data_IF_963856441677
#
_entry.id   IF_963856441677
#
_cell.length_a   1.000
_cell.length_b   1.000
_cell.length_c   1.000
_cell.angle_alpha   90.00
_cell.angle_beta   90.00
_cell.angle_gamma   90.00
#
_symmetry.space_group_name_H-M   'P 1'
#
loop_
_entity.id
_entity.type
_entity.pdbx_description
1 polymer ?
#
# COMPACT_ATOMS: atom_id res chain seq x y z
N UNK A 1 -13.03 -24.41 36.88
CA UNK A 1 -13.17 -23.81 36.24
C UNK A 1 -12.74 -23.30 34.61
N UNK A 2 -11.12 -23.48 34.78
CA UNK A 2 -10.60 -22.76 33.79
C UNK A 2 -10.71 -23.86 32.11
N UNK A 3 -11.00 -24.73 32.53
CA UNK A 3 -11.11 -26.07 31.31
C UNK A 3 -12.31 -25.74 30.78
N UNK A 4 -13.21 -24.78 30.90
CA UNK A 4 -14.88 -25.01 29.87
C UNK A 4 -14.92 -23.92 29.32
N UNK A 5 -13.72 -22.79 29.18
CA UNK A 5 -13.79 -21.87 28.36
C UNK A 5 -12.53 -21.39 27.70
N UNK A 6 -12.59 -21.82 26.25
CA UNK A 6 -11.13 -21.50 25.60
C UNK A 6 -11.12 -20.33 24.30
N UNK A 7 -10.46 -19.72 24.31
CA UNK A 7 -10.89 -19.01 22.65
C UNK A 7 -10.74 -19.65 21.53
N UNK A 8 -11.03 -19.75 20.89
CA UNK A 8 -10.91 -20.31 18.90
C UNK A 8 -9.87 -20.50 18.65
N UNK A 9 -9.51 -21.40 17.76
CA UNK A 9 -8.08 -20.94 17.03
C UNK A 9 -8.52 -20.01 15.49
N UNK A 10 -7.66 -19.58 16.11
CA UNK A 10 -7.20 -18.19 14.71
C UNK A 10 -7.32 -16.68 15.57
N UNK A 11 -8.10 -17.00 16.45
CA UNK A 11 -8.37 -15.41 17.45
C UNK A 11 -7.01 -15.18 18.67
N UNK A 12 -6.28 -16.00 18.10
CA UNK A 12 -4.76 -15.76 19.59
C UNK A 12 -3.59 -14.99 18.83
N UNK A 13 -3.59 -14.28 17.82
CA UNK A 13 -2.65 -13.51 17.05
C UNK A 13 -2.85 -12.34 16.63
N UNK A 14 -2.53 -10.89 17.05
CA UNK A 14 -3.08 -10.01 16.16
C UNK A 14 -2.73 -9.87 14.75
N UNK A 15 -3.74 -9.17 13.78
CA UNK A 15 -3.45 -9.24 12.57
C UNK A 15 -2.33 -8.27 12.06
N UNK A 16 -1.65 -8.48 11.12
CA UNK A 16 -0.73 -8.40 10.69
C UNK A 16 -0.82 -8.03 9.10
N UNK A 17 -1.13 -6.81 8.55
CA UNK A 17 -1.53 -7.12 7.15
C UNK A 17 -0.75 -7.39 6.21
N UNK A 18 0.98 -7.00 6.11
CA UNK A 18 1.53 -6.99 5.60
C UNK A 18 2.34 -8.70 5.48
N UNK A 19 1.90 -9.23 6.89
CA UNK A 19 2.31 -11.02 6.51
C UNK A 19 1.23 -11.50 6.48
N UNK A 20 0.20 -11.51 7.01
CA UNK A 20 -1.10 -12.37 7.01
C UNK A 20 -1.81 -11.90 5.39
N UNK A 21 -1.83 -11.36 4.67
CA UNK A 21 -2.69 -11.02 3.27
C UNK A 21 -2.31 -12.07 2.42
N UNK A 22 -1.64 -13.47 3.01
CA UNK A 22 -1.83 -14.53 2.27
C UNK A 22 -1.99 -15.72 3.08
N UNK A 23 -2.60 -15.39 4.38
CA UNK A 23 -2.97 -16.41 5.42
C UNK A 23 -4.61 -16.36 5.30
N UNK A 24 -4.84 -17.50 4.18
CA UNK A 24 -6.46 -17.65 4.49
C UNK A 24 -6.99 -18.22 5.96
N UNK A 25 -6.60 -18.31 6.55
CA UNK A 25 -7.03 -18.61 7.87
C UNK A 25 -7.51 -17.37 8.59
N UNK A 26 -6.86 -16.51 8.30
CA UNK A 26 -7.19 -15.23 8.56
C UNK A 26 -8.82 -14.28 8.21
N UNK A 27 -8.68 -15.11 6.86
CA UNK A 27 -10.33 -14.68 6.28
C UNK A 27 -11.08 -15.43 6.71
N UNK A 28 -11.31 -16.88 6.74
CA UNK A 28 -12.00 -17.71 7.75
C UNK A 28 -12.35 -17.25 9.10
N UNK A 29 -11.51 -16.68 9.58
CA UNK A 29 -11.95 -16.56 11.09
C UNK A 29 -12.20 -15.01 11.45
N UNK A 30 -12.71 -14.53 9.85
CA UNK A 30 -12.69 -12.61 10.15
C UNK A 30 -14.52 -12.77 10.85
N UNK A 31 -14.83 -11.82 11.71
CA UNK A 31 -16.10 -11.86 13.06
C UNK A 31 -17.07 -10.68 11.76
N UNK A 32 -17.71 -10.49 11.26
CA UNK A 32 -18.24 -8.82 10.27
C UNK A 32 -19.01 -8.47 11.02
N UNK A 33 -18.86 -7.37 11.53
CA UNK A 33 -19.46 -6.47 12.46
C UNK A 33 -20.03 -5.05 11.27
N UNK A 34 -21.44 -4.26 11.55
CA UNK A 34 -21.66 -3.61 11.12
C UNK A 34 -20.90 -2.26 10.35
N UNK A 35 -19.74 -2.12 10.98
CA UNK A 35 -18.69 -1.19 11.03
C UNK A 35 -17.91 -1.90 9.64
N UNK A 36 -17.34 -2.73 9.91
CA UNK A 36 -16.54 -3.55 8.87
C UNK A 36 -17.36 -3.62 7.54
N UNK A 37 -18.70 -3.74 7.24
CA UNK A 37 -19.69 -4.40 6.29
C UNK A 37 -19.88 -2.82 5.71
N UNK A 38 -20.59 -1.70 6.80
CA UNK A 38 -20.20 -0.68 6.07
C UNK A 38 -19.08 -0.19 5.34
N UNK A 39 -18.20 -0.30 5.83
CA UNK A 39 -16.71 0.09 5.20
C UNK A 39 -16.42 -0.10 3.88
N UNK A 40 -16.63 -1.79 3.73
CA UNK A 40 -15.94 -2.42 2.93
C UNK A 40 -17.17 -1.73 1.59
N UNK A 41 -18.63 -1.83 1.53
CA UNK A 41 -19.70 -1.21 0.83
C UNK A 41 -19.01 -0.04 0.87
N UNK A 42 -18.54 1.13 1.30
CA UNK A 42 -17.93 2.07 0.91
C UNK A 42 -16.76 2.74 0.33
N UNK A 43 -15.79 1.25 0.25
CA UNK A 43 -14.69 0.97 -0.64
C UNK A 43 -15.28 0.79 -1.78
N UNK A 44 -16.13 -0.48 -1.81
CA UNK A 44 -16.67 -1.10 -3.50
C UNK A 44 -17.32 0.08 -4.13
N UNK A 45 -17.82 1.33 -3.34
CA UNK A 45 -18.82 2.03 -4.37
C UNK A 45 -17.41 2.98 -4.53
N UNK A 46 -16.45 3.18 -4.02
CA UNK A 46 -15.56 4.01 -4.54
C UNK A 46 -14.31 3.35 -5.63
N UNK A 47 -14.50 1.95 -5.83
CA UNK A 47 -13.83 1.37 -7.03
C UNK A 47 -14.53 1.50 -8.84
N UNK A 48 -15.69 2.91 -8.14
CA UNK A 48 -16.36 3.10 -9.49
C UNK A 48 -15.35 4.22 -10.42
N UNK A 49 -15.36 4.48 -11.12
CA UNK A 49 -14.82 4.97 -12.23
C UNK A 49 -15.11 6.77 -11.90
N UNK A 50 -16.58 7.06 -11.43
CA UNK A 50 -16.84 7.88 -10.87
C UNK A 50 -16.95 8.72 -9.86
N UNK A 51 -16.09 7.91 -8.67
CA UNK A 51 -16.05 7.99 -7.61
C UNK A 51 -14.24 9.04 -7.16
N UNK A 52 -15.00 10.01 -6.62
CA UNK A 52 -13.91 11.14 -5.99
C UNK A 52 -13.27 10.62 -4.49
N UNK A 53 -13.48 9.70 -3.71
CA UNK A 53 -13.72 9.46 -2.32
C UNK A 53 -12.63 8.01 -2.40
N UNK A 54 -11.46 8.40 -2.51
CA UNK A 54 -10.30 7.13 -2.69
C UNK A 54 -9.64 7.42 -1.89
N UNK A 55 -8.97 8.38 -0.82
CA UNK A 55 -8.01 8.64 0.12
C UNK A 55 -8.81 8.69 1.74
N UNK A 56 -8.68 7.67 2.35
CA UNK A 56 -9.23 7.55 3.96
C UNK A 56 -8.20 7.44 5.27
N UNK A 57 -8.40 8.40 6.10
CA UNK A 57 -8.40 7.90 7.17
C UNK A 57 -9.21 6.73 8.10
N UNK A 58 -8.66 5.72 8.61
CA UNK A 58 -8.94 5.07 9.16
C UNK A 58 -8.84 5.36 11.06
N UNK A 59 -9.70 5.57 11.54
CA UNK A 59 -9.32 6.30 13.35
C UNK A 59 -10.13 4.71 14.06
N UNK A 60 -9.76 4.74 14.94
CA UNK A 60 -9.95 3.70 15.67
C UNK A 60 -8.73 3.36 16.81
N UNK A 61 -9.28 2.89 18.28
CA UNK A 61 -8.23 2.56 19.26
C UNK A 61 -7.97 1.35 19.29
N UNK A 62 -6.47 0.73 19.73
CA UNK A 62 -5.87 -0.42 19.59
C UNK A 62 -6.84 -1.24 19.68
N UNK A 63 -6.89 -2.75 19.07
CA UNK A 63 -7.58 -3.77 19.38
C UNK A 63 -9.31 -3.90 18.85
N UNK A 64 -9.36 -2.90 18.15
CA UNK A 64 -10.69 -3.11 17.29
C UNK A 64 -10.80 -3.30 15.92
N UNK A 65 -9.91 -4.15 15.66
CA UNK A 65 -9.56 -5.08 14.66
C UNK A 65 -9.85 -4.05 12.88
N UNK A 66 -8.91 -3.05 13.30
CA UNK A 66 -9.06 -2.24 11.66
C UNK A 66 -8.12 -2.85 10.64
N UNK A 67 -6.99 -3.46 10.79
CA UNK A 67 -6.16 -4.05 10.32
C UNK A 67 -6.62 -5.49 9.89
N UNK A 68 -7.37 -6.41 10.67
CA UNK A 68 -8.62 -7.88 10.27
C UNK A 68 -9.42 -6.92 8.95
N UNK A 69 -10.55 -5.75 9.39
CA UNK A 69 -11.27 -5.22 8.14
C UNK A 69 -10.59 -5.43 6.85
N UNK A 70 -9.81 -4.33 7.11
CA UNK A 70 -8.60 -3.91 5.70
C UNK A 70 -8.11 -5.28 5.21
N UNK A 71 -7.45 -6.31 6.06
CA UNK A 71 -7.00 -7.32 5.47
C UNK A 71 -8.38 -8.10 4.63
N UNK A 72 -9.42 -8.14 5.41
CA UNK A 72 -10.36 -8.75 4.65
C UNK A 72 -11.05 -8.15 3.06
N UNK A 73 -10.97 -6.62 3.08
CA UNK A 73 -11.63 -5.78 2.02
C UNK A 73 -10.37 -6.14 0.74
N UNK A 74 -9.09 -6.07 1.63
CA UNK A 74 -7.79 -6.16 0.10
C UNK A 74 -7.93 -7.34 -0.53
N UNK A 75 -8.38 -8.67 0.20
CA UNK A 75 -8.18 -9.92 -0.30
C UNK A 75 -10.00 -9.86 -1.05
N UNK A 76 -10.70 -9.18 -1.02
CA UNK A 76 -12.13 -8.84 -1.63
C UNK A 76 -11.34 -8.21 -3.28
N UNK A 77 -10.56 -7.21 -2.76
CA UNK A 77 -10.28 -6.44 -3.92
C UNK A 77 -8.89 -6.93 -4.54
N UNK A 78 -8.50 -7.39 -4.34
CA UNK A 78 -7.82 -9.06 -4.74
C UNK A 78 -8.61 -9.79 -5.94
N UNK A 79 -9.58 -10.21 -5.28
CA UNK A 79 -10.53 -11.26 -5.85
C UNK A 79 -9.93 -12.56 -5.82
N UNK A 80 -9.96 -12.69 -3.87
CA UNK A 80 -9.56 -13.99 -3.46
C UNK A 80 -11.01 -14.80 -3.57
N UNK A 81 -10.93 -16.22 -3.74
CA UNK A 81 -12.32 -17.19 -3.67
C UNK A 81 -12.86 -16.41 -2.65
N UNK A 82 -14.19 -16.59 -3.04
CA UNK A 82 -15.39 -16.04 -2.11
C UNK A 82 -15.77 -16.66 -0.86
N UNK A 83 -15.30 -18.04 -1.23
CA UNK A 83 -15.41 -19.73 -0.11
C UNK A 83 -14.54 -19.06 0.93
N UNK A 84 -13.66 -18.29 0.79
CA UNK A 84 -13.08 -17.73 2.13
C UNK A 84 -13.43 -17.04 2.97
N UNK A 85 -14.32 -16.39 2.58
CA UNK A 85 -15.27 -15.40 3.49
C UNK A 85 -16.62 -16.08 4.14
N UNK A 86 -16.47 -17.65 4.36
CA UNK A 86 -17.36 -18.05 5.23
C UNK A 86 -18.46 -17.41 6.27
N UNK A 87 -17.95 -16.53 7.11
CA UNK A 87 -19.16 -15.66 8.00
C UNK A 87 -19.30 -14.53 7.29
N UNK A 88 -18.04 -13.99 6.96
CA UNK A 88 -19.24 -12.78 6.11
C UNK A 88 -20.29 -12.95 5.06
N UNK A 89 -20.31 -14.06 4.50
CA UNK A 89 -21.33 -14.21 3.17
C UNK A 89 -22.53 -14.10 3.84
N UNK A 90 -22.97 -15.43 4.68
CA UNK A 90 -24.50 -14.39 5.10
C UNK A 90 -25.11 -13.60 5.42
N UNK A 91 -24.19 -12.80 6.32
CA UNK A 91 -24.07 -11.26 6.33
C UNK A 91 -24.13 -10.29 5.26
N UNK A 92 -23.65 -10.81 4.31
CA UNK A 92 -23.42 -9.81 3.00
C UNK A 92 -25.37 -10.45 2.05
N UNK A 93 -25.49 -11.61 2.33
CA UNK A 93 -26.46 -12.30 1.29
C UNK A 93 -27.74 -11.72 2.51
N UNK A 94 -27.86 -11.45 3.46
CA UNK A 94 -29.08 -11.07 4.50
C UNK A 94 -29.19 -9.63 3.58
N UNK A 95 -28.38 -8.95 3.21
CA UNK A 95 -28.87 -7.36 2.47
C UNK A 95 -29.04 -7.20 0.52
N UNK A 96 -29.74 -7.75 0.23
CA UNK A 96 -29.77 -7.27 -1.37
C UNK A 96 -28.62 -6.40 -1.53
N UNK A 97 -28.82 -5.02 -1.51
CA UNK A 97 -28.08 -4.28 -2.23
C UNK A 97 -26.48 -4.32 -1.78
N UNK A 98 -26.13 -4.90 -0.48
CA UNK A 98 -24.48 -5.12 -0.53
C UNK A 98 -24.43 -6.44 -0.94
N UNK A 99 -25.13 -7.59 -1.14
CA UNK A 99 -25.02 -8.86 -1.69
C UNK A 99 -24.81 -8.02 -3.20
N UNK A 100 -25.50 -7.36 -4.18
CA UNK A 100 -25.08 -6.58 -5.40
C UNK A 100 -23.70 -6.04 -5.57
N UNK A 101 -23.81 -5.32 -4.64
CA UNK A 101 -22.40 -4.24 -4.73
C UNK A 101 -20.95 -5.44 -4.95
N UNK A 102 -21.08 -6.71 -4.23
CA UNK A 102 -19.88 -7.39 -3.99
C UNK A 102 -20.14 -8.14 -5.25
N UNK A 103 -20.84 -8.95 -5.37
CA UNK A 103 -21.26 -9.58 -7.09
C UNK A 103 -20.80 -8.95 -8.10
N UNK A 104 -21.10 -7.62 -8.47
CA UNK A 104 -20.57 -6.56 -9.09
C UNK A 104 -19.37 -6.86 -9.54
N UNK A 105 -18.74 -6.45 -8.30
CA UNK A 105 -17.10 -6.77 -7.98
C UNK A 105 -16.33 -7.69 -8.69
N UNK A 106 -17.23 -8.70 -8.35
CA UNK A 106 -16.53 -10.22 -8.67
C UNK A 106 -16.53 -10.54 -10.14
N UNK A 107 -18.16 -9.73 -10.73
CA UNK A 107 -18.86 -9.91 -12.02
C UNK A 107 -17.65 -9.33 -12.96
N UNK A 108 -17.06 -8.23 -12.23
CA UNK A 108 -16.01 -7.20 -13.33
C UNK A 108 -15.16 -7.81 -13.32
N UNK A 109 -13.48 -7.08 -14.13
CA UNK A 109 -12.58 -7.50 -14.52
C UNK A 109 -11.55 -6.98 -13.27
N UNK A 110 -12.18 -5.92 -12.81
CA UNK A 110 -11.75 -5.06 -11.81
C UNK A 110 -10.73 -5.79 -10.73
N UNK A 111 -9.60 -5.54 -10.39
CA UNK A 111 -8.49 -6.51 -9.96
C UNK A 111 -7.47 -5.02 -8.71
N UNK A 112 -7.40 -5.17 -7.97
CA UNK A 112 -7.19 -3.81 -7.24
C UNK A 112 -5.85 -4.51 -6.41
N UNK A 113 -3.90 -4.21 -6.58
CA UNK A 113 -3.29 -4.25 -6.09
C UNK A 113 -2.80 -3.76 -4.96
N UNK A 114 -2.47 -4.45 -4.14
CA UNK A 114 -2.31 -3.99 -2.73
C UNK A 114 -1.05 -3.74 -2.64
N UNK A 115 -0.69 -2.26 -1.87
CA UNK A 115 0.60 -2.21 -1.79
C UNK A 115 0.61 -1.71 0.15
N UNK A 116 1.76 -2.70 0.88
CA UNK A 116 1.21 -2.28 2.08
C UNK A 116 2.77 -1.97 2.44
N UNK A 117 2.52 -0.46 3.07
CA UNK A 117 3.31 0.40 4.33
C UNK A 117 3.23 -0.13 5.83
N UNK A 118 4.66 -1.03 6.30
CA UNK A 118 4.50 -1.03 7.79
C UNK A 118 5.61 -0.31 8.39
N UNK A 119 5.48 -0.57 9.69
CA UNK A 119 6.96 0.01 10.52
C UNK A 119 7.16 1.49 10.17
N UNK A 120 8.01 1.72 11.45
CA UNK A 120 8.12 3.59 11.36
C UNK A 120 9.39 4.06 10.50
N UNK A 121 9.12 4.56 9.02
CA UNK A 121 9.78 4.59 8.78
C UNK A 121 10.60 6.58 8.77
N UNK A 122 11.57 6.67 8.35
CA UNK A 122 11.81 8.16 8.61
C UNK A 122 11.29 9.12 7.89
N UNK A 123 11.36 8.99 6.25
CA UNK A 123 10.59 9.40 5.48
C UNK A 123 9.25 8.60 4.71
N UNK A 124 8.42 9.58 4.79
CA UNK A 124 6.86 8.89 4.21
C UNK A 124 7.21 8.78 2.23
N UNK A 125 8.01 9.60 1.88
CA UNK A 125 8.07 9.33 0.66
C UNK A 125 9.35 8.05 0.32
N UNK A 126 10.18 7.78 0.89
CA UNK A 126 10.94 7.19 1.01
C UNK A 126 9.97 5.46 1.29
N UNK A 127 9.29 5.36 2.10
CA UNK A 127 8.22 4.56 2.31
C UNK A 127 7.33 3.91 1.95
N UNK A 128 6.99 5.16 0.58
CA UNK A 128 5.85 4.44 -0.38
C UNK A 128 7.20 4.13 -1.45
N UNK A 129 7.98 4.66 -1.77
CA UNK A 129 8.69 4.16 -3.09
C UNK A 129 9.37 2.52 -2.93
N UNK A 130 9.95 2.46 -1.50
CA UNK A 130 10.31 0.73 -1.22
C UNK A 130 9.00 -0.29 -1.12
N UNK A 131 7.95 0.04 -0.53
CA UNK A 131 6.65 -0.42 -0.66
C UNK A 131 6.12 -0.52 -2.19
N UNK A 132 6.31 0.07 -2.44
CA UNK A 132 5.86 -0.44 -4.29
C UNK A 132 6.84 -1.13 -4.82
N UNK A 133 8.32 -0.88 -4.59
CA UNK A 133 9.18 -1.97 -5.43
C UNK A 133 9.15 -3.29 -4.52
N UNK A 134 9.04 -3.24 -3.62
CA UNK A 134 8.55 -4.57 -3.15
C UNK A 134 7.62 -5.58 -3.26
N UNK A 135 5.93 -4.60 -3.28
CA UNK A 135 5.04 -5.22 -3.55
C UNK A 135 4.86 -5.68 -5.26
N UNK A 136 5.94 -4.94 -6.54
CA UNK A 136 6.18 -5.55 -7.87
C UNK A 136 6.87 -6.45 -8.27
N UNK A 137 7.98 -6.78 -6.96
CA UNK A 137 9.10 -8.06 -7.06
C UNK A 137 8.03 -9.16 -6.33
N UNK A 138 7.11 -8.99 -5.71
CA UNK A 138 6.92 -10.34 -5.09
C UNK A 138 5.57 -10.81 -5.66
N UNK A 139 5.15 -9.65 -6.67
CA UNK A 139 3.91 -10.24 -7.59
C UNK A 139 4.65 -9.90 -9.05
N UNK A 140 6.01 -10.45 -9.08
CA UNK A 140 6.10 -10.63 -10.51
C UNK A 140 5.79 -9.27 -11.82
N UNK A 141 6.15 -8.39 -11.15
CA UNK A 141 5.46 -7.00 -11.90
C UNK A 141 6.62 -5.96 -12.04
N UNK A 142 7.98 -6.33 -11.72
CA UNK A 142 9.09 -5.65 -11.92
C UNK A 142 8.94 -4.84 -13.97
N UNK A 143 8.66 -6.00 -14.71
CA UNK A 143 8.68 -5.70 -15.77
C UNK A 143 7.88 -4.60 -16.13
N UNK A 144 6.51 -4.53 -15.51
CA UNK A 144 5.67 -3.88 -15.88
C UNK A 144 5.77 -2.29 -15.61
N UNK A 145 7.04 -1.71 -15.19
CA UNK A 145 7.72 -0.62 -15.28
C UNK A 145 9.39 -0.16 -16.14
N UNK A 146 9.35 -0.93 -16.92
CA UNK A 146 10.54 -1.12 -17.75
C UNK A 146 11.29 0.44 -18.18
N UNK A 147 10.09 1.18 -18.81
CA UNK A 147 11.01 2.95 -19.03
C UNK A 147 11.97 3.64 -17.62
N UNK A 148 10.99 3.49 -16.29
CA UNK A 148 11.52 3.92 -14.82
C UNK A 148 12.90 3.21 -14.88
N UNK A 149 12.60 1.68 -14.45
CA UNK A 149 14.08 0.94 -14.48
C UNK A 149 15.45 1.10 -15.21
N UNK A 150 14.92 1.11 -16.49
CA UNK A 150 15.94 1.42 -17.63
C UNK A 150 16.64 2.90 -17.50
N UNK A 151 15.62 3.77 -17.46
CA UNK A 151 16.14 5.42 -17.63
C UNK A 151 17.09 5.43 -16.26
N UNK A 152 16.48 4.81 -14.50
CA UNK A 152 17.19 4.96 -13.83
C UNK A 152 18.83 4.33 -13.88
N UNK A 153 18.83 3.21 -14.89
CA UNK A 153 19.95 2.74 -14.62
C UNK A 153 20.92 3.63 -15.83
N UNK A 154 20.63 4.33 -16.90
CA UNK A 154 20.91 5.07 -17.59
C UNK A 154 21.32 6.45 -16.86
N UNK A 155 20.93 6.63 -16.03
CA UNK A 155 21.00 8.23 -14.97
C UNK A 155 22.08 7.98 -14.03
N UNK A 156 22.35 6.61 -13.36
CA UNK A 156 23.39 6.41 -12.86
C UNK A 156 24.66 6.53 -13.61
N UNK A 157 24.33 5.91 -14.62
CA UNK A 157 25.76 5.69 -15.52
C UNK A 157 26.35 6.93 -15.73
N UNK A 158 25.43 7.96 -15.87
CA UNK A 158 25.44 9.81 -16.75
C UNK A 158 26.42 10.14 -15.51
N UNK A 159 25.20 9.88 -14.53
CA UNK A 159 25.74 10.42 -13.08
C UNK A 159 27.24 10.14 -12.66
N UNK A 160 27.86 8.67 -13.23
CA UNK A 160 29.03 8.01 -12.45
C UNK A 160 30.46 8.79 -13.52
N UNK A 161 29.74 8.91 -15.54
CA UNK A 161 30.55 9.49 -16.08
C UNK A 161 30.87 11.00 -15.60
N UNK A 162 29.77 11.79 -15.39
CA UNK A 162 29.76 13.25 -14.83
C UNK A 162 30.52 13.46 -13.46
N UNK A 163 30.27 12.58 -12.60
CA UNK A 163 30.42 13.39 -11.16
C UNK A 163 31.64 12.34 -10.49
N UNK A 164 31.41 10.95 -10.93
CA UNK A 164 32.65 9.97 -10.30
C UNK A 164 33.21 9.25 -11.39
N UNK A 165 34.33 9.60 -11.89
CA UNK A 165 34.70 8.97 -13.11
C UNK A 165 35.79 7.43 -12.77
N UNK A 166 36.31 7.53 -11.38
CA UNK A 166 36.69 6.28 -11.33
C UNK A 166 35.84 5.34 -11.15
N UNK A 167 34.60 5.24 -10.59
CA UNK A 167 33.37 4.42 -10.25
C UNK A 167 32.98 4.04 -12.23
N UNK A 168 33.06 5.09 -12.98
CA UNK A 168 32.88 4.99 -14.25
C UNK A 168 33.86 3.84 -15.29
N UNK A 169 34.71 4.41 -14.72
CA UNK A 169 36.19 3.26 -15.37
C UNK A 169 35.61 2.13 -15.11
N UNK A 170 36.00 2.04 -13.70
CA UNK A 170 36.09 0.87 -12.58
C UNK A 170 34.77 -0.34 -13.35
N UNK A 171 33.44 0.54 -13.79
CA UNK A 171 31.95 -0.08 -14.33
C UNK A 171 32.84 -0.47 -15.76
N UNK A 172 33.23 0.39 -16.69
CA UNK A 172 32.96 0.03 -17.94
C UNK A 172 33.91 -0.95 -18.02
N UNK A 173 35.25 -1.77 -17.25
CA UNK A 173 36.38 -2.68 -17.13
C UNK A 173 35.17 -3.62 -16.53
N UNK A 174 34.46 -3.68 -15.93
CA UNK A 174 33.14 -5.11 -15.34
C UNK A 174 32.14 -5.32 -17.01
N UNK A 175 31.56 -4.48 -17.43
CA UNK A 175 30.88 -5.03 -18.77
C UNK A 175 31.63 -5.67 -19.66
N UNK A 176 30.95 -6.54 -20.44
CA UNK A 176 31.32 -7.80 -21.58
C UNK A 176 31.43 -6.69 -22.82
N UNK A 177 30.81 -5.71 -23.18
CA UNK A 177 30.55 -4.86 -24.51
C UNK A 177 31.28 -3.09 -24.21
N UNK A 178 30.99 -2.77 -25.56
CA UNK A 178 31.47 -1.55 -25.21
C UNK A 178 30.40 -0.48 -24.89
N UNK A 179 30.53 0.48 -23.95
CA UNK A 179 29.50 1.43 -23.31
C UNK A 179 28.40 1.91 -23.69
N UNK A 180 28.30 2.24 -25.17
CA UNK A 180 27.47 2.72 -26.12
C UNK A 180 26.69 1.36 -26.08
N UNK A 181 26.80 0.58 -26.94
CA UNK A 181 25.85 -0.45 -26.78
C UNK A 181 25.37 -1.03 -25.42
N UNK A 182 25.77 -0.76 -24.74
CA UNK A 182 24.96 -1.21 -23.38
C UNK A 182 24.22 -0.20 -22.98
N UNK A 183 24.40 1.31 -23.26
CA UNK A 183 23.18 2.23 -23.37
C UNK A 183 22.14 1.96 -24.16
N UNK A 184 22.32 1.64 -25.12
CA UNK A 184 21.51 1.60 -26.52
C UNK A 184 20.85 0.21 -26.11
N UNK A 185 21.38 -1.01 -25.58
CA UNK A 185 20.58 -2.23 -25.02
C UNK A 185 19.57 -1.64 -23.62
N UNK A 186 19.90 -0.97 -22.72
CA UNK A 186 19.11 -0.21 -21.72
C UNK A 186 18.31 0.76 -22.18
N UNK A 187 18.47 1.50 -23.77
CA UNK A 187 17.02 2.19 -24.42
C UNK A 187 16.33 1.62 -24.82
N UNK A 188 16.93 -0.14 -25.48
CA UNK A 188 15.79 -0.83 -26.24
C UNK A 188 15.22 -1.70 -24.98
N UNK A 189 15.12 -1.80 -23.44
CA UNK A 189 14.74 -2.38 -22.59
C UNK A 189 15.48 -3.76 -22.75
N UNK A 190 16.37 -3.73 -22.92
CA UNK A 190 17.55 -5.80 -22.60
C UNK A 190 17.43 -5.46 -21.41
N UNK A 191 16.30 -6.98 -20.93
CA UNK A 191 16.33 -7.07 -19.29
C UNK A 191 17.47 -7.67 -19.00
N UNK A 192 18.43 -8.37 -20.14
CA UNK A 192 19.46 -9.38 -19.70
C UNK A 192 20.70 -8.29 -18.91
N UNK A 193 20.54 -7.15 -19.96
CA UNK A 193 21.81 -5.74 -19.88
C UNK A 193 21.52 -4.68 -18.08
N UNK A 194 19.76 -5.24 -18.39
CA UNK A 194 19.25 -4.32 -16.93
C UNK A 194 19.90 -5.75 -15.62
N UNK A 195 20.04 -6.64 -15.61
CA UNK A 195 19.72 -7.77 -14.70
C UNK A 195 21.25 -7.41 -14.33
N UNK A 196 22.44 -7.25 -15.38
CA UNK A 196 23.89 -7.21 -15.58
C UNK A 196 24.29 -6.10 -14.85
N UNK A 197 23.43 -4.75 -15.20
CA UNK A 197 23.58 -3.56 -14.07
C UNK A 197 22.97 -3.36 -12.62
N UNK A 198 22.48 -4.32 -12.63
CA UNK A 198 21.79 -4.75 -11.08
C UNK A 198 22.85 -5.64 -10.08
N UNK A 199 23.49 -6.43 -10.81
CA UNK A 199 24.44 -7.26 -10.35
C UNK A 199 26.19 -6.79 -10.47
N UNK A 200 26.23 -5.89 -11.17
CA UNK A 200 27.45 -5.08 -11.26
C UNK A 200 27.39 -3.79 -9.90
N UNK A 201 26.26 -3.49 -9.81
CA UNK A 201 26.30 -2.37 -8.80
C UNK A 201 26.61 -2.41 -7.53
N UNK A 202 25.87 -3.54 -6.54
CA UNK A 202 26.71 -3.56 -5.58
C UNK A 202 28.44 -3.95 -5.24
N UNK A 203 28.94 -3.41 -6.29
CA UNK A 203 30.85 -3.90 -6.40
C UNK A 203 31.14 -2.55 -6.42
N UNK A 204 30.09 -1.54 -7.18
CA UNK A 204 30.70 -0.55 -6.98
C UNK A 204 30.63 0.82 -5.98
N UNK A 205 29.19 0.57 -5.16
CA UNK A 205 28.72 1.36 -4.24
C UNK A 205 28.75 0.94 -3.21
N UNK A 206 29.79 0.26 -2.36
CA UNK A 206 29.80 -0.46 -1.19
C UNK A 206 29.02 -1.29 -0.36
N UNK A 207 28.02 -2.02 -1.83
CA UNK A 207 27.46 -3.29 -1.37
C UNK A 207 25.93 -2.53 -1.06
N UNK A 208 25.79 -1.43 -2.01
CA UNK A 208 24.62 -0.87 -1.69
C UNK A 208 23.67 -1.08 -3.07
N UNK A 209 21.97 -2.24 -2.74
CA UNK A 209 21.65 -2.27 -4.06
C UNK A 209 20.80 -1.62 -4.70
N UNK A 210 20.82 -1.96 -5.98
CA UNK A 210 20.89 -0.56 -6.75
C UNK A 210 18.56 -0.26 -6.37
N UNK A 211 18.50 1.04 -6.37
CA UNK A 211 16.82 0.90 -6.12
C UNK A 211 16.37 2.31 -7.52
N UNK A 212 15.99 1.37 -8.52
CA UNK A 212 15.20 2.50 -9.83
C UNK A 212 14.75 3.37 -9.46
N UNK A 213 14.18 3.60 -8.25
CA UNK A 213 12.87 4.60 -7.72
C UNK A 213 13.43 5.88 -6.97
N UNK A 214 14.57 5.63 -6.76
CA UNK A 214 15.57 6.95 -6.29
C UNK A 214 16.11 7.82 -6.96
N UNK A 215 15.09 8.94 -6.46
CA UNK A 215 14.90 10.53 -7.14
C UNK A 215 13.85 10.74 -8.08
N UNK A 216 12.90 9.73 -8.37
CA UNK A 216 11.39 9.64 -8.48
C UNK A 216 10.70 10.92 -7.58
N UNK A 217 9.44 11.46 -8.09
CA UNK A 217 8.46 11.45 -8.00
C UNK A 217 7.57 10.74 -7.37
N UNK A 218 6.95 10.69 -6.23
CA UNK A 218 6.15 9.28 -5.86
C UNK A 218 4.82 9.29 -6.19
N UNK A 219 4.33 10.57 -6.86
CA UNK A 219 3.12 10.17 -7.69
C UNK A 219 3.37 9.64 -9.10
N UNK A 220 4.30 10.16 -9.94
CA UNK A 220 4.42 10.14 -11.20
C UNK A 220 4.58 8.66 -10.82
N UNK A 221 5.36 8.05 -10.26
CA UNK A 221 5.91 6.66 -9.91
C UNK A 221 4.80 5.40 -9.85
N UNK A 222 4.00 6.33 -9.09
CA UNK A 222 2.64 5.14 -8.95
C UNK A 222 1.71 5.48 -10.60
N UNK A 223 1.66 6.33 -10.68
CA UNK A 223 0.92 6.73 -12.13
C UNK A 223 1.44 5.75 -13.13
N UNK A 224 2.88 5.74 -12.99
CA UNK A 224 3.67 4.44 -13.97
C UNK A 224 3.29 3.67 -13.95
N UNK A 225 3.61 2.73 -12.56
CA UNK A 225 3.10 1.53 -12.48
C UNK A 225 1.83 1.01 -12.80
N UNK A 226 0.79 2.39 -12.42
CA UNK A 226 -0.76 1.70 -12.73
C UNK A 226 -0.96 1.59 -14.41
N UNK A 227 -0.26 2.42 -14.96
CA UNK A 227 -0.20 2.06 -16.47
C UNK A 227 0.19 0.82 -17.01
N UNK A 228 1.56 0.10 -16.47
CA UNK A 228 2.32 -1.15 -16.19
C UNK A 228 1.73 -2.25 -16.49
N UNK A 229 0.92 -2.25 -14.96
CA UNK A 229 -0.03 -3.27 -14.72
C UNK A 229 -1.27 -3.70 -15.08
N UNK A 230 -1.66 -2.75 -15.85
CA UNK A 230 -2.84 -2.66 -16.59
C UNK A 230 -2.51 -4.11 -17.05
N UNK A 231 -1.72 -3.57 -18.02
CA UNK A 231 -1.60 -4.81 -19.26
C UNK A 231 -1.76 -6.38 -18.41
N UNK A 232 -1.02 -6.58 -17.20
CA UNK A 232 -1.12 -7.69 -16.34
C UNK A 232 -2.81 -8.17 -15.66
N UNK A 233 -3.91 -7.18 -16.38
CA UNK A 233 -4.97 -7.35 -15.48
C UNK A 233 -5.29 -7.10 -14.01
N UNK A 234 -4.66 -5.69 -13.68
CA UNK A 234 -5.30 -5.09 -12.34
C UNK A 234 -5.72 -3.83 -13.02
N UNK A 235 -6.22 -3.06 -12.25
CA UNK A 235 -7.07 -2.07 -12.36
C UNK A 235 -6.91 -0.72 -11.73
N UNK A 236 -6.19 -1.15 -10.91
CA UNK A 236 -5.56 -0.14 -10.24
C UNK A 236 -4.72 -0.80 -9.22
N UNK A 237 -4.32 0.47 -7.85
CA UNK A 237 -3.62 0.22 -6.93
C UNK A 237 -4.17 0.74 -5.29
N UNK A 238 -4.14 -0.19 -4.38
CA UNK A 238 -4.18 0.35 -2.93
C UNK A 238 -3.67 0.09 -2.22
N UNK A 239 -2.93 2.05 -1.62
CA UNK A 239 -1.77 1.94 -0.81
C UNK A 239 -2.76 1.99 1.07
N UNK A 240 -1.99 1.07 1.53
CA UNK A 240 -2.21 0.91 2.94
C UNK A 240 -0.98 1.31 3.80
N UNK A 241 -1.22 2.62 4.51
CA UNK A 241 -0.12 1.99 5.33
C UNK A 241 -1.00 2.08 6.88
N UNK A 242 -0.02 0.85 7.36
CA UNK A 242 -0.28 0.48 8.43
C UNK A 242 0.48 0.90 9.55
N UNK A 243 -0.61 1.07 10.72
CA UNK A 243 0.20 1.79 12.18
C UNK A 243 0.93 3.50 11.55
N UNK A 244 0.09 3.96 10.57
CA UNK A 244 0.47 5.06 10.46
C UNK A 244 0.56 6.35 11.85
N UNK A 245 0.06 6.14 12.80
CA UNK A 245 0.35 6.40 14.03
C UNK A 245 1.45 6.38 14.15
N UNK A 246 1.86 5.50 14.38
CA UNK A 246 3.67 5.20 14.83
C UNK A 246 4.54 6.04 13.89
N UNK A 247 4.29 6.31 13.25
CA UNK A 247 4.81 7.22 12.25
C UNK A 247 4.92 8.68 12.62
N UNK A 248 3.67 9.22 13.10
CA UNK A 248 3.41 10.29 13.73
C UNK A 248 3.66 10.48 15.12
N UNK A 249 3.68 9.29 15.90
CA UNK A 249 4.30 9.69 17.45
C UNK A 249 6.02 9.79 17.34
N UNK A 250 6.54 9.27 16.04
CA UNK A 250 7.81 9.16 16.52
C UNK A 250 8.79 10.17 15.47
N UNK A 251 7.73 10.26 14.52
CA UNK A 251 8.51 11.30 13.45
C UNK A 251 7.83 12.18 12.82
N UNK A 252 6.71 12.76 13.74
CA UNK A 252 5.87 14.02 13.13
C UNK A 252 6.79 15.25 13.09
N UNK A 253 7.83 15.83 13.93
CA UNK A 253 8.77 16.74 14.22
C UNK A 253 9.60 16.85 13.59
N UNK A 254 10.17 15.51 12.71
CA UNK A 254 11.22 15.36 11.99
C UNK A 254 10.52 15.08 10.44
N UNK A 255 9.43 15.00 10.23
CA UNK A 255 8.69 15.03 9.05
C UNK A 255 8.47 16.50 8.21
N UNK A 256 9.15 16.35 6.89
CA UNK A 256 9.69 17.68 5.71
C UNK A 256 8.49 17.93 5.61
N UNK A 257 8.01 19.24 4.73
CA UNK A 257 7.57 20.10 4.06
C UNK A 257 7.43 18.91 2.98
N UNK A 258 8.23 18.69 2.61
CA UNK A 258 8.14 17.47 0.81
C UNK A 258 7.13 16.36 1.79
N UNK A 259 7.30 15.79 2.95
CA UNK A 259 6.68 14.78 2.99
C UNK A 259 4.91 14.95 3.15
N UNK A 260 4.78 16.52 3.96
CA UNK A 260 3.32 16.72 3.87
C UNK A 260 2.89 16.87 2.65
N UNK A 261 3.49 17.70 1.63
CA UNK A 261 3.16 17.74 0.41
C UNK A 261 2.96 17.09 -0.32
N UNK A 262 3.83 15.93 -0.55
CA UNK A 262 3.61 14.14 -1.19
C UNK A 262 2.47 13.65 -0.68
N UNK A 263 2.05 13.18 0.67
CA UNK A 263 0.90 13.27 1.00
C UNK A 263 -0.50 13.86 0.35
N UNK A 264 -0.82 15.21 0.42
CA UNK A 264 -1.34 15.92 0.10
C UNK A 264 -1.56 15.39 -1.56
N UNK A 265 -0.71 15.62 -2.62
CA UNK A 265 -0.58 15.77 -3.71
C UNK A 265 -0.80 13.93 -4.38
N UNK A 266 -0.48 13.23 -2.95
CA UNK A 266 -1.44 11.10 -3.48
C UNK A 266 -2.19 11.57 -3.35
N UNK A 267 -3.00 12.00 -2.40
CA UNK A 267 -4.56 11.65 -2.10
C UNK A 267 -5.20 12.54 -2.70
N UNK A 268 -4.92 13.71 -3.42
CA UNK A 268 -5.51 14.48 -4.60
C UNK A 268 -5.56 13.47 -5.92
N UNK A 269 -4.17 12.51 -5.98
CA UNK A 269 -4.39 11.99 -7.51
C UNK A 269 -5.56 10.90 -7.09
N UNK A 270 -5.36 10.12 -5.94
CA UNK A 270 -6.52 9.07 -4.92
C UNK A 270 -7.85 9.67 -5.92
N UNK A 271 -8.19 10.31 -4.92
CA UNK A 271 -9.56 11.20 -5.53
C UNK A 271 -10.00 11.66 -6.71
N UNK A 272 -8.81 11.59 -7.43
CA UNK A 272 -9.16 12.33 -9.37
C UNK A 272 -8.35 11.42 -10.13
N UNK A 273 -8.37 10.28 -9.41
CA UNK A 273 -7.69 9.14 -10.26
C UNK A 273 -8.56 8.13 -11.38
N UNK A 274 -10.11 8.48 -11.58
CA UNK A 274 -10.68 7.98 -12.46
C UNK A 274 -10.67 6.41 -13.00
N UNK A 275 -10.36 5.89 -13.84
CA UNK A 275 -10.46 4.54 -14.19
C UNK A 275 -9.23 4.11 -13.94
N UNK A 276 -8.15 4.79 -13.77
CA UNK A 276 -6.79 4.27 -13.20
C UNK A 276 -6.72 4.53 -12.14
N UNK A 277 -7.13 3.93 -10.98
CA UNK A 277 -7.69 3.83 -9.48
C UNK A 277 -6.59 3.64 -8.90
N UNK A 278 -6.51 4.73 -8.03
CA UNK A 278 -5.36 4.96 -7.13
C UNK A 278 -6.03 5.13 -5.69
N UNK A 279 -5.96 4.45 -4.79
CA UNK A 279 -6.68 4.49 -3.75
C UNK A 279 -5.78 4.58 -2.55
N UNK A 280 -5.79 5.22 -1.13
CA UNK A 280 -4.90 5.29 0.06
C UNK A 280 -5.81 5.13 1.24
N UNK A 281 -4.96 4.60 2.54
CA UNK A 281 -5.89 3.85 3.23
C UNK A 281 -4.71 4.54 4.82
N UNK A 282 -4.65 5.64 5.58
CA UNK A 282 -4.40 5.63 6.51
C UNK A 282 -4.79 5.19 8.11
N UNK A 283 -3.82 4.04 8.44
CA UNK A 283 -5.11 3.41 9.31
C UNK A 283 -4.07 4.20 10.92
N UNK A 284 -4.71 4.78 11.78
CA UNK A 284 -4.88 5.74 13.08
C UNK A 284 -5.12 5.43 13.94
N UNK A 285 -4.75 5.78 15.32
CA UNK A 285 -5.40 5.82 16.76
C UNK A 285 -6.25 6.34 16.67
N UNK A 286 -5.52 7.82 16.40
CA UNK A 286 -6.49 9.01 16.57
C UNK A 286 -6.79 10.23 15.76
N UNK A 287 -7.37 10.98 15.59
CA UNK A 287 -7.09 12.47 14.22
C UNK A 287 -5.84 12.84 14.42
N UNK A 288 -5.46 12.91 12.85
CA UNK A 288 -3.94 13.38 12.56
C UNK A 288 -3.88 14.99 13.75
N UNK A 289 -5.29 15.61 13.78
CA UNK A 289 -5.22 16.77 14.29
C UNK A 289 -4.30 16.40 15.72
N UNK A 290 -5.00 15.57 16.58
CA UNK A 290 -4.43 15.10 18.16
C UNK A 290 -2.95 15.19 17.84
N UNK A 291 -2.46 14.82 16.96
CA UNK A 291 -0.49 14.80 16.69
C UNK A 291 0.12 15.99 16.77
N UNK A 292 -0.47 17.17 16.56
CA UNK A 292 -0.36 18.50 15.65
C UNK A 292 0.12 19.49 16.13
N UNK A 293 -0.81 19.10 17.22
CA UNK A 293 -0.98 20.95 18.49
C UNK A 293 0.52 21.22 19.42
N UNK A 294 1.34 20.71 18.98
CA UNK A 294 2.47 21.21 19.91
C UNK A 294 3.25 21.58 18.85
N UNK A 295 2.86 21.29 17.08
CA UNK A 295 4.18 21.41 16.37
C UNK A 295 4.11 23.14 15.90
N UNK A 296 5.24 23.72 15.33
CA UNK A 296 5.36 24.98 14.65
C UNK A 296 4.24 25.19 13.64
N UNK A 297 3.79 26.44 13.51
CA UNK A 297 2.88 26.82 12.67
C UNK A 297 2.72 26.76 11.13
N UNK A 298 4.08 26.16 10.74
CA UNK A 298 3.96 26.26 9.45
C UNK A 298 3.84 24.57 9.08
N UNK A 299 4.28 23.60 10.43
CA UNK A 299 4.09 21.96 9.67
C UNK A 299 2.66 21.84 10.23
N UNK A 300 2.12 22.25 11.42
CA UNK A 300 0.32 22.52 11.63
C UNK A 300 -0.27 22.69 10.17
N UNK A 301 -0.17 23.92 9.36
CA UNK A 301 -0.85 24.17 7.95
C UNK A 301 -0.37 22.62 7.42
N UNK A 302 0.41 22.68 7.43
CA UNK A 302 1.10 21.11 5.88
C UNK A 302 0.20 19.63 6.53
N UNK A 303 0.26 19.64 7.97
CA UNK A 303 -0.58 18.94 8.08
C UNK A 303 -2.47 18.92 8.01
N UNK A 304 -2.64 19.85 8.51
CA UNK A 304 -4.07 20.48 8.32
C UNK A 304 -4.37 19.83 6.77
N UNK A 305 -3.03 20.61 5.85
CA UNK A 305 -3.89 20.02 4.67
C UNK A 305 -3.95 19.01 3.87
N UNK A 306 -2.93 18.22 4.83
CA UNK A 306 -2.97 16.71 4.65
C UNK A 306 -4.51 15.90 4.99
N UNK A 307 -5.07 16.15 6.23
CA UNK A 307 -5.97 15.98 7.17
C UNK A 307 -7.71 16.59 5.98
N UNK A 308 -7.28 17.42 5.58
CA UNK A 308 -8.64 17.83 4.57
C UNK A 308 -9.00 17.30 3.25
N UNK A 309 -8.04 16.68 2.57
CA UNK A 309 -7.81 15.36 1.63
C UNK A 309 -8.16 14.36 1.79
N UNK A 310 -8.38 14.10 2.92
CA UNK A 310 -8.94 12.23 3.53
C UNK A 310 -10.23 12.39 4.26
N UNK A 311 -10.77 11.36 3.96
CA UNK A 311 -12.27 11.14 4.29
C UNK A 311 -11.91 10.39 5.63
N UNK A 312 -12.47 10.75 6.90
CA UNK A 312 -12.11 10.25 8.11
C UNK A 312 -13.50 8.89 8.52
N UNK A 313 -13.09 8.04 8.78
CA UNK A 313 -13.63 6.85 8.83
C UNK A 313 -13.37 6.66 10.42
N UNK A 314 -14.29 6.60 11.29
CA UNK A 314 -14.08 6.51 12.63
C UNK A 314 -14.81 4.94 13.11
N UNK A 315 -13.89 3.64 13.30
CA UNK A 315 -13.87 2.16 13.58
C UNK A 315 -14.48 2.82 15.15
N UNK A 316 -15.70 2.33 15.43
CA UNK A 316 -16.21 2.95 16.62
C UNK A 316 -17.14 1.85 17.12
N UNK A 317 -16.90 0.75 17.89
CA UNK A 317 -17.59 -0.18 17.81
C UNK A 317 -18.79 0.03 19.41
N UNK A 318 -19.67 0.11 19.29
CA UNK A 318 -20.77 0.20 20.54
C UNK A 318 -20.84 -0.89 21.36
N UNK A 319 -20.90 -1.05 22.17
CA UNK A 319 -21.15 -2.30 23.35
C UNK A 319 -22.09 -3.58 23.09
N UNK A 320 -22.63 -3.36 21.90
CA UNK A 320 -23.39 -4.82 21.45
C UNK A 320 -22.48 -5.26 20.73
N UNK A 321 -21.73 -4.50 19.51
CA UNK A 321 -21.00 -5.41 18.91
C UNK A 321 -19.77 -5.81 19.58
N UNK A 322 -19.61 -5.38 20.84
CA UNK A 322 -18.06 -5.68 21.58
C UNK A 322 -18.92 -7.04 22.28
N UNK A 323 -19.99 -7.28 22.24
CA UNK A 323 -20.14 -8.42 23.00
C UNK A 323 -20.35 -9.46 21.74
N UNK A 324 -21.19 -9.06 20.80
CA UNK A 324 -21.08 -10.09 19.52
C UNK A 324 -19.85 -10.46 19.18
N UNK A 325 -18.94 -9.78 19.26
CA UNK A 325 -17.26 -10.32 18.40
C UNK A 325 -16.63 -11.29 19.72
N UNK A 326 -17.08 -10.97 21.48
CA UNK A 326 -16.49 -11.46 22.10
C UNK A 326 -17.43 -12.90 22.35
N UNK A 327 -18.47 -13.32 21.66
CA UNK A 327 -19.33 -14.33 22.03
C UNK A 327 -18.90 -15.39 20.52
N UNK A 328 -18.59 -14.69 19.16
CA UNK A 328 -18.16 -15.62 18.74
C UNK A 328 -16.48 -16.00 18.76
N UNK A 329 -15.88 -15.29 19.50
CA UNK A 329 -14.22 -15.66 19.91
C UNK A 329 -14.45 -16.58 21.25
N UNK A 330 -15.46 -16.69 22.17
CA UNK A 330 -15.31 -17.60 23.04
C UNK A 330 -16.21 -18.90 22.57
N UNK A 331 -15.23 -20.35 22.25
CA UNK A 331 -16.04 -21.65 22.58
C UNK A 331 -16.54 -21.97 24.27
N UNK A 332 -17.25 -22.26 24.19
CA UNK A 332 -18.29 -23.08 25.19
C UNK A 332 -17.52 -24.46 25.61
#
# INVERSE_FOLDING_TARGET
MSKMISVASGFQYSVNIAYDLNDDNKLRNFIPTKVALDLLEDILLSTRNTSTDRARVLIGAYGKGKSHIVLMILSILMKKDISLFERLLPEIESNPDRYKYIKNYYDTNSKILPVIISGSNTSISQAFLLALQRTLSEYDLLDAMPETNYKAAISVIDRWKKDFPFTYNEFIEKIDMPINKYIEALENFDISIYEDFEKIYPSLTAGSTFNPFLGFDVVELYESALKGIKKKGYTGIIVVYDEFSKFLEANITEASVSDTKMLQDFAEKCNRSGEEQLHLILISHKEISNYIDKLPKQKIDGWRGVSERFTHVHLNNNFSQTYEVIANVIKK
#
